data_IF_827548833365
#
_entry.id   IF_827548833365
#
_cell.length_a   1.000
_cell.length_b   1.000
_cell.length_c   1.000
_cell.angle_alpha   90.00
_cell.angle_beta   90.00
_cell.angle_gamma   90.00
#
_symmetry.space_group_name_H-M   'P 1'
#
loop_
_entity.id
_entity.type
_entity.pdbx_description
1 polymer ?
#
# COMPACT_ATOMS: atom_id res chain seq x y z
N UNK A 1 -23.45 50.12 -14.51
CA UNK A 1 -22.39 49.93 -14.06
C UNK A 1 -23.02 48.72 -13.53
N UNK A 2 -22.53 47.48 -13.80
CA UNK A 2 -22.45 45.89 -12.83
C UNK A 2 -21.59 45.68 -12.84
N UNK A 3 -21.47 45.01 -11.44
CA UNK A 3 -20.71 44.63 -10.64
C UNK A 3 -20.61 43.12 -11.26
N UNK A 4 -19.24 42.66 -11.77
CA UNK A 4 -18.85 41.32 -11.38
C UNK A 4 -18.25 41.13 -10.22
N UNK A 5 -19.00 39.84 -9.59
CA UNK A 5 -18.27 39.66 -8.34
C UNK A 5 -16.60 38.75 -9.08
N UNK A 6 -15.65 39.43 -8.22
CA UNK A 6 -14.41 38.33 -8.58
C UNK A 6 -14.51 36.90 -8.07
N UNK A 7 -14.10 36.20 -8.91
CA UNK A 7 -14.13 34.68 -8.64
C UNK A 7 -13.61 34.17 -7.67
N UNK A 8 -13.82 33.28 -6.52
CA UNK A 8 -13.09 32.95 -5.24
C UNK A 8 -12.09 32.40 -5.93
N UNK A 9 -10.44 33.20 -5.37
CA UNK A 9 -9.30 32.98 -5.43
C UNK A 9 -8.96 31.79 -4.85
N UNK A 10 -9.14 30.57 -5.45
CA UNK A 10 -8.72 28.97 -4.72
C UNK A 10 -7.55 29.55 -4.46
N UNK A 11 -6.98 29.48 -3.30
CA UNK A 11 -5.95 29.41 -2.47
C UNK A 11 -5.42 27.75 -3.05
N UNK A 12 -4.23 28.00 -3.79
CA UNK A 12 -3.40 26.77 -4.07
C UNK A 12 -2.77 26.68 -2.94
N UNK A 13 -3.05 25.71 -2.13
CA UNK A 13 -1.80 25.65 -0.80
C UNK A 13 -0.78 25.17 -0.89
N UNK A 14 0.28 26.22 -0.71
CA UNK A 14 1.60 26.04 -1.41
C UNK A 14 2.18 25.60 -0.58
N UNK A 15 1.61 23.82 -0.19
CA UNK A 15 2.33 23.04 0.75
C UNK A 15 3.50 22.75 0.33
N UNK A 16 4.35 22.27 0.69
CA UNK A 16 5.44 21.48 0.39
C UNK A 16 5.18 20.17 0.18
N UNK A 17 5.66 19.23 -0.58
CA UNK A 17 5.01 17.55 -0.44
C UNK A 17 6.08 17.35 0.52
N UNK A 18 5.39 16.79 1.13
CA UNK A 18 5.26 15.74 3.01
C UNK A 18 5.49 14.34 2.79
N UNK A 19 6.51 14.12 2.94
CA UNK A 19 6.41 12.13 3.34
C UNK A 19 6.23 11.79 5.29
N UNK A 20 5.44 11.73 5.60
CA UNK A 20 5.60 11.92 7.06
C UNK A 20 5.56 10.04 7.61
N UNK A 21 6.34 9.81 8.79
CA UNK A 21 6.76 8.74 8.84
C UNK A 21 6.33 8.42 10.29
N UNK A 22 5.19 8.01 10.77
CA UNK A 22 4.93 7.80 11.72
C UNK A 22 5.64 6.75 12.73
N UNK A 23 6.41 6.96 14.04
CA UNK A 23 6.83 5.52 15.00
C UNK A 23 6.31 5.35 16.38
N UNK A 24 6.21 3.59 16.92
CA UNK A 24 6.25 3.67 17.84
C UNK A 24 7.14 3.28 18.28
N UNK A 25 7.79 3.73 19.48
CA UNK A 25 9.06 3.45 20.41
C UNK A 25 8.35 2.58 21.74
N UNK A 26 8.84 0.89 21.60
CA UNK A 26 8.75 0.26 22.17
C UNK A 26 10.33 -0.74 23.05
N UNK A 27 10.04 -0.53 24.31
CA UNK A 27 11.13 -0.77 24.73
C UNK A 27 12.19 -0.23 24.37
N UNK A 28 12.67 1.27 23.84
CA UNK A 28 13.87 1.58 23.01
C UNK A 28 13.95 1.47 21.77
N UNK A 29 13.08 0.72 21.36
CA UNK A 29 13.17 0.29 19.38
C UNK A 29 12.34 1.29 18.79
N UNK A 30 12.03 1.46 17.73
CA UNK A 30 11.13 2.29 17.36
C UNK A 30 10.85 1.65 16.07
N UNK A 31 9.59 1.42 15.50
CA UNK A 31 8.69 0.94 15.09
C UNK A 31 8.18 1.51 14.10
N UNK A 32 7.87 1.49 12.41
CA UNK A 32 6.92 2.12 11.56
C UNK A 32 5.88 1.90 11.84
N UNK A 33 5.27 2.97 12.12
CA UNK A 33 3.21 2.33 12.58
C UNK A 33 2.91 3.09 11.30
N UNK A 34 3.04 4.43 10.38
CA UNK A 34 2.33 4.99 9.29
C UNK A 34 3.19 5.56 8.68
N UNK A 35 2.56 5.32 7.55
CA UNK A 35 3.65 6.22 6.27
C UNK A 35 2.59 7.14 5.51
N UNK A 36 2.35 8.60 5.20
CA UNK A 36 1.61 9.34 4.98
C UNK A 36 2.44 10.04 3.74
N UNK A 37 1.49 10.42 2.34
CA UNK A 37 2.53 11.18 1.80
C UNK A 37 1.38 12.51 1.50
N UNK A 38 1.53 13.59 1.60
CA UNK A 38 1.11 14.51 1.02
C UNK A 38 1.62 15.39 0.01
N UNK A 39 0.68 16.37 -0.48
CA UNK A 39 1.23 17.36 -1.94
C UNK A 39 2.15 16.31 -2.85
N UNK A 40 2.03 15.49 -3.40
CA UNK A 40 3.08 14.60 -3.72
C UNK A 40 2.76 14.54 -5.32
N UNK A 41 3.57 15.22 -6.05
CA UNK A 41 3.36 15.37 -7.37
C UNK A 41 4.19 14.70 -8.49
N UNK A 42 3.78 13.96 -9.28
CA UNK A 42 4.35 13.19 -9.71
C UNK A 42 5.35 13.86 -11.05
N UNK A 43 6.43 12.73 -10.55
CA UNK A 43 7.61 13.49 -11.76
C UNK A 43 8.29 15.00 -11.09
N UNK A 44 7.72 15.46 -10.14
CA UNK A 44 8.54 16.84 -9.46
C UNK A 44 8.97 16.36 -8.34
N UNK A 45 8.67 15.37 -7.61
CA UNK A 45 9.10 15.49 -5.92
C UNK A 45 9.12 14.16 -5.16
N UNK A 46 8.11 12.91 -6.14
CA UNK A 46 8.73 11.60 -6.02
C UNK A 46 8.29 11.39 -7.46
N UNK A 47 8.69 10.63 -7.95
CA UNK A 47 8.54 9.63 -9.36
C UNK A 47 6.94 8.50 -8.78
N UNK A 48 6.00 8.74 -8.38
CA UNK A 48 4.64 7.97 -8.53
C UNK A 48 5.12 6.97 -9.84
N UNK A 49 6.13 5.70 -9.83
CA UNK A 49 5.88 4.92 -10.72
C UNK A 49 4.66 4.40 -10.88
N UNK A 50 3.93 5.15 -11.71
CA UNK A 50 3.09 4.52 -12.41
C UNK A 50 3.60 3.52 -13.76
N UNK A 51 3.32 2.35 -12.80
CA UNK A 51 3.71 1.00 -13.50
C UNK A 51 2.80 -0.17 -12.89
N UNK A 52 2.37 -0.45 -14.21
CA UNK A 52 1.46 -1.41 -14.46
C UNK A 52 0.74 -1.68 -13.15
N UNK A 53 -0.61 -1.16 -13.50
CA UNK A 53 -2.13 -2.27 -12.87
C UNK A 53 -2.28 -3.56 -12.88
N UNK A 54 -2.50 -4.15 -11.67
CA UNK A 54 -3.36 -5.49 -11.81
C UNK A 54 -3.90 -5.74 -13.62
N UNK A 55 -2.81 -6.23 -14.33
CA UNK A 55 -3.71 -6.72 -15.91
C UNK A 55 -4.91 -7.61 -15.66
N UNK A 56 -4.93 -8.24 -14.67
CA UNK A 56 -6.48 -9.49 -14.68
C UNK A 56 -6.30 -10.13 -14.07
N UNK A 57 -7.65 -10.68 -13.27
CA UNK A 57 -7.79 -11.37 -12.00
C UNK A 57 -6.93 -13.29 -12.35
N UNK A 58 -6.74 -13.62 -13.56
CA UNK A 58 -5.97 -14.67 -13.57
C UNK A 58 -4.17 -14.69 -12.59
N UNK A 59 -3.57 -13.57 -13.28
CA UNK A 59 -2.37 -13.52 -11.78
C UNK A 59 -2.67 -13.39 -10.36
N UNK A 60 -3.75 -12.64 -10.06
CA UNK A 60 -4.44 -13.03 -8.76
C UNK A 60 -4.51 -14.03 -8.00
N UNK A 61 -5.26 -14.74 -9.40
CA UNK A 61 -6.06 -16.41 -9.25
C UNK A 61 -4.87 -17.15 -8.58
N UNK A 62 -3.58 -16.83 -8.82
CA UNK A 62 -2.38 -18.31 -9.19
C UNK A 62 -1.87 -17.81 -8.18
N UNK A 63 -1.77 -16.62 -7.78
CA UNK A 63 -1.09 -16.57 -5.93
C UNK A 63 -1.36 -17.43 -4.95
N UNK A 64 0.01 -18.10 -4.64
CA UNK A 64 -0.30 -19.01 -3.40
C UNK A 64 -0.58 -18.62 -1.72
N UNK A 65 -1.39 -19.02 -1.34
CA UNK A 65 -1.52 -18.37 -0.03
C UNK A 65 -1.52 -20.34 1.18
N UNK A 66 -0.21 -19.64 2.06
CA UNK A 66 0.22 -20.39 3.12
C UNK A 66 -0.74 -20.47 4.34
N UNK A 67 -0.27 -21.12 5.02
CA UNK A 67 -0.63 -21.03 6.40
C UNK A 67 -1.19 -20.04 7.11
N UNK A 68 -2.52 -20.09 7.49
CA UNK A 68 -3.22 -18.54 7.56
C UNK A 68 -2.67 -18.13 9.06
N UNK A 69 -1.81 -18.87 10.09
CA UNK A 69 -1.23 -18.50 11.38
C UNK A 69 0.08 -17.57 10.85
N UNK A 70 0.75 -17.86 10.19
CA UNK A 70 1.81 -17.68 9.62
C UNK A 70 3.02 -17.53 8.47
N UNK A 71 1.61 -17.63 7.40
CA UNK A 71 2.11 -17.47 6.13
C UNK A 71 2.91 -18.20 5.19
N UNK A 72 3.21 -19.79 5.96
CA UNK A 72 4.22 -20.54 5.78
C UNK A 72 3.41 -21.13 4.83
N UNK A 73 4.77 -21.54 3.81
CA UNK A 73 4.38 -22.14 2.51
C UNK A 73 3.99 -21.09 1.28
N UNK A 74 3.55 -19.98 1.83
CA UNK A 74 2.75 -19.06 0.90
C UNK A 74 3.76 -18.13 -0.03
N UNK A 75 3.22 -17.51 -1.04
CA UNK A 75 3.72 -16.18 -1.45
C UNK A 75 4.92 -15.37 -1.14
N UNK A 76 6.00 -14.78 -1.21
CA UNK A 76 6.78 -13.74 -0.54
C UNK A 76 5.78 -12.20 -0.99
N UNK A 77 5.84 -11.49 -0.24
CA UNK A 77 5.60 -10.05 -0.39
C UNK A 77 6.44 -9.63 -1.72
N UNK A 78 7.67 -9.99 -2.09
CA UNK A 78 8.89 -9.84 -2.71
C UNK A 78 8.40 -10.20 -4.19
N UNK A 79 7.50 -11.38 -4.54
CA UNK A 79 7.16 -12.49 -5.62
C UNK A 79 5.62 -12.12 -6.28
N UNK A 80 4.70 -11.75 -4.68
CA UNK A 80 3.83 -10.91 -5.51
C UNK A 80 3.95 -9.65 -6.07
N UNK A 81 4.88 -9.34 -5.70
CA UNK A 81 4.84 -7.87 -6.02
C UNK A 81 5.65 -7.99 -7.41
N UNK A 82 6.47 -8.87 -7.68
CA UNK A 82 6.78 -8.94 -9.31
C UNK A 82 6.15 -9.58 -10.57
N UNK A 83 4.97 -10.16 -9.58
CA UNK A 83 3.15 -10.73 -10.21
C UNK A 83 2.91 -9.57 -10.63
N UNK A 84 2.18 -9.05 -9.83
CA UNK A 84 1.18 -8.26 -9.78
C UNK A 84 1.35 -6.65 -9.75
N UNK A 85 2.63 -6.62 -9.89
CA UNK A 85 3.09 -4.71 -9.62
C UNK A 85 2.94 -4.41 -8.21
N UNK A 86 3.28 -2.94 -8.09
CA UNK A 86 2.92 -2.49 -6.96
C UNK A 86 0.97 -2.35 -6.69
N UNK A 87 1.13 -2.61 -5.55
CA UNK A 87 -0.26 -2.22 -4.60
C UNK A 87 -0.61 -0.55 -4.82
N UNK A 88 -1.94 -0.65 -4.56
CA UNK A 88 -2.22 0.77 -4.33
C UNK A 88 -2.43 1.32 -3.11
N UNK A 89 -2.25 0.40 -2.19
CA UNK A 89 -2.01 1.02 -0.79
C UNK A 89 -1.51 -0.50 -0.03
N UNK A 90 -0.45 -0.05 0.95
CA UNK A 90 0.14 -0.65 1.95
C UNK A 90 0.21 -0.33 3.80
N UNK A 91 0.04 -0.91 4.69
CA UNK A 91 0.55 -0.97 5.50
C UNK A 91 0.61 -2.41 6.63
N UNK A 92 1.50 -1.32 7.75
CA UNK A 92 2.11 -2.89 8.38
C UNK A 92 1.41 -2.46 9.88
N UNK A 93 0.74 -3.74 10.40
CA UNK A 93 0.53 -3.80 11.58
C UNK A 93 1.22 -4.88 12.72
N UNK A 94 1.89 -3.75 13.97
CA UNK A 94 2.27 -4.38 15.00
C UNK A 94 1.66 -5.11 16.01
N UNK A 95 1.55 -6.48 15.76
CA UNK A 95 0.83 -7.30 16.96
C UNK A 95 0.96 -7.22 18.55
N UNK A 96 0.64 -7.36 19.13
CA UNK A 96 1.20 -7.70 20.67
C UNK A 96 2.57 -8.35 21.18
N UNK A 97 2.71 -9.24 20.43
CA UNK A 97 3.74 -10.32 20.35
C UNK A 97 5.09 -9.63 19.52
N UNK A 98 5.01 -8.39 18.91
CA UNK A 98 6.00 -8.17 18.21
C UNK A 98 5.93 -8.79 16.85
N UNK A 99 5.01 -9.36 16.30
CA UNK A 99 5.31 -9.77 15.11
C UNK A 99 4.11 -8.77 14.36
N UNK A 100 4.50 -9.00 13.05
CA UNK A 100 4.20 -7.92 12.11
C UNK A 100 3.17 -8.57 10.78
N UNK A 101 2.54 -7.43 10.58
CA UNK A 101 1.31 -8.19 9.41
C UNK A 101 1.64 -6.84 8.39
N UNK A 102 1.64 -7.22 6.90
CA UNK A 102 1.84 -6.27 6.00
C UNK A 102 0.53 -6.54 5.25
N UNK A 103 -0.62 -5.44 5.02
CA UNK A 103 -1.65 -5.68 4.29
C UNK A 103 -1.60 -4.78 3.39
N UNK A 104 -1.66 -5.52 2.15
CA UNK A 104 -1.76 -4.56 0.44
C UNK A 104 -3.12 -4.30 0.12
N UNK A 105 -3.43 -3.68 -0.75
CA UNK A 105 -4.91 -3.46 -1.40
C UNK A 105 -4.37 -3.76 -3.21
N UNK A 106 -5.07 -4.23 -4.01
CA UNK A 106 -4.91 -4.10 -5.10
C UNK A 106 -6.14 -3.62 -5.64
N UNK A 107 -6.38 -3.01 -6.91
CA UNK A 107 -7.54 -2.67 -7.55
C UNK A 107 -7.24 -2.53 -8.74
N UNK A 108 -7.98 -3.28 -9.74
CA UNK A 108 -8.09 -2.61 -11.48
C UNK A 108 -9.90 -3.00 -11.98
N UNK A 109 -9.55 -2.92 -13.12
CA UNK A 109 -10.31 -3.26 -14.12
C UNK A 109 -10.14 -3.84 -14.93
N UNK A 110 -11.03 -5.04 -14.89
CA UNK A 110 -11.19 -5.90 -15.92
C UNK A 110 -12.34 -6.35 -16.70
N UNK A 111 -12.39 -5.26 -18.05
CA UNK A 111 -13.86 -5.41 -18.50
C UNK A 111 -14.87 -4.42 -17.71
N UNK A 112 -15.81 -5.18 -18.18
CA UNK A 112 -16.92 -4.21 -16.58
C UNK A 112 -16.69 -4.54 -15.45
N UNK A 113 -15.60 -5.07 -14.90
CA UNK A 113 -15.79 -5.91 -13.18
C UNK A 113 -14.66 -5.11 -12.72
N UNK A 114 -15.05 -4.05 -11.72
CA UNK A 114 -14.45 -3.78 -10.82
C UNK A 114 -13.66 -5.10 -9.92
N UNK A 115 -12.18 -4.95 -8.96
CA UNK A 115 -11.52 -5.61 -8.08
C UNK A 115 -11.44 -4.95 -7.24
N UNK A 116 -11.84 -4.74 -6.13
CA UNK A 116 -10.65 -4.46 -4.88
C UNK A 116 -10.79 -5.19 -4.09
N UNK A 117 -9.11 -6.04 -4.08
CA UNK A 117 -8.55 -7.15 -3.24
C UNK A 117 -7.85 -6.70 -2.61
N UNK A 118 -7.60 -7.30 -1.15
CA UNK A 118 -6.73 -7.58 -0.03
C UNK A 118 -6.07 -8.68 -0.01
N UNK A 119 -4.46 -8.45 -0.28
CA UNK A 119 -3.33 -9.87 0.41
C UNK A 119 -2.92 -8.92 2.06
N UNK A 120 -3.07 -10.04 3.02
CA UNK A 120 -2.07 -10.00 4.18
C UNK A 120 -1.06 -10.95 4.08
N UNK A 121 -0.21 -10.35 4.83
CA UNK A 121 1.02 -11.10 4.66
C UNK A 121 1.58 -10.94 5.99
N UNK A 122 2.17 -12.02 6.63
CA UNK A 122 2.94 -12.25 7.83
C UNK A 122 4.31 -12.18 8.00
N UNK A 123 5.65 -11.33 8.69
CA UNK A 123 6.45 -11.62 8.86
C UNK A 123 7.28 -12.64 10.01
N UNK A 124 7.81 -13.37 8.67
CA UNK A 124 8.69 -14.70 9.40
C UNK A 124 9.74 -14.23 10.08
N UNK A 125 10.63 -15.73 10.38
CA UNK A 125 11.61 -15.59 11.03
C UNK A 125 13.22 -15.10 10.18
N UNK A 126 12.77 -15.08 9.07
CA UNK A 126 13.92 -14.86 8.17
C UNK A 126 13.75 -13.69 7.87
N UNK A 127 12.96 -12.74 8.26
CA UNK A 127 12.44 -11.21 7.62
C UNK A 127 11.37 -11.02 6.38
N UNK A 128 11.12 -12.04 5.66
CA UNK A 128 10.08 -12.38 4.53
C UNK A 128 8.65 -11.84 5.56
N UNK A 129 7.64 -11.30 3.94
CA UNK A 129 6.53 -11.34 4.17
C UNK A 129 6.05 -12.77 3.66
N UNK A 130 5.34 -13.41 4.32
CA UNK A 130 4.78 -14.62 3.43
C UNK A 130 3.14 -14.09 3.54
N UNK A 131 2.38 -14.62 2.40
CA UNK A 131 0.98 -14.30 1.88
C UNK A 131 0.51 -15.45 2.67
N UNK A 132 -0.29 -15.10 3.44
CA UNK A 132 -1.47 -15.99 4.85
C UNK A 132 -3.02 -15.83 3.85
N UNK A 133 -3.41 -14.44 3.52
CA UNK A 133 -4.70 -14.99 3.54
C UNK A 133 -5.18 -13.90 2.16
N UNK A 134 -5.93 -13.90 1.28
CA UNK A 134 -6.34 -12.98 0.30
C UNK A 134 -7.70 -12.96 -0.19
N UNK A 135 -8.25 -11.76 0.47
CA UNK A 135 -10.26 -10.91 0.08
C UNK A 135 -10.08 -10.48 -0.96
#
# INVERSE_FOLDING_TARGET
>A
MTYSPSSPKFYRSNRAPEVTLTFWKIKGKYYLRGKEADNIEDGKNLRLQEKALVTDQSAYDKLNVGNFDDGEGGDTYQSVFKQLGLPQSNHIDVLGSGQTNLTVDYRWNEGNHYYDQELTFQKHKDGHYYLKSRN
#
